data_IF_262176195028
#
_entry.id   IF_262176195028
#
_cell.length_a   1.000
_cell.length_b   1.000
_cell.length_c   1.000
_cell.angle_alpha   90.00
_cell.angle_beta   90.00
_cell.angle_gamma   90.00
#
_symmetry.space_group_name_H-M   'P 1'
#
loop_
_entity.id
_entity.type
_entity.pdbx_description
1 polymer ?
#
# COMPACT_ATOMS: atom_id res chain seq x y z
N UNK A 1 -25.85 -16.05 -12.33
CA UNK A 1 -24.98 -14.80 -13.31
C UNK A 1 -23.55 -15.18 -12.42
N UNK A 2 -23.20 -15.29 -13.52
CA UNK A 2 -21.17 -15.29 -12.83
C UNK A 2 -21.43 -13.96 -13.04
N UNK A 3 -20.78 -12.88 -11.79
CA UNK A 3 -20.82 -11.54 -11.90
C UNK A 3 -18.60 -11.81 -12.33
N UNK A 4 -18.36 -11.16 -13.49
CA UNK A 4 -17.00 -11.19 -13.24
C UNK A 4 -16.31 -10.32 -12.92
N UNK A 5 -15.79 -9.87 -12.03
CA UNK A 5 -14.98 -9.00 -11.29
C UNK A 5 -13.84 -8.39 -11.74
N UNK A 6 -13.23 -7.42 -12.27
CA UNK A 6 -11.91 -7.30 -12.76
C UNK A 6 -11.50 -5.71 -11.68
N UNK A 7 -10.64 -5.82 -11.17
CA UNK A 7 -9.79 -4.79 -10.06
C UNK A 7 -9.69 -3.20 -10.82
N UNK A 8 -9.96 -2.13 -10.61
CA UNK A 8 -9.59 -1.36 -11.21
C UNK A 8 -8.25 -0.20 -10.20
N UNK A 9 -8.10 0.25 -10.97
CA UNK A 9 -6.81 1.20 -10.00
C UNK A 9 -7.73 1.42 -8.09
N UNK A 10 -7.07 1.46 -7.65
CA UNK A 10 -6.97 1.22 -6.25
C UNK A 10 -8.48 0.42 -5.31
N UNK A 11 -8.53 -0.50 -6.26
CA UNK A 11 -9.41 -1.55 -5.75
C UNK A 11 -8.67 -1.98 -4.70
N UNK A 12 -7.65 -2.66 -4.99
CA UNK A 12 -7.03 -3.19 -4.00
C UNK A 12 -5.22 -1.87 -3.73
N UNK A 13 -5.36 -1.36 -2.42
CA UNK A 13 -4.22 -0.44 -2.28
C UNK A 13 -2.91 -1.08 -1.27
N UNK A 14 -2.01 -0.74 -1.55
CA UNK A 14 -0.93 -0.50 -0.40
C UNK A 14 -1.38 0.15 1.05
N UNK A 15 -1.45 -0.28 1.72
CA UNK A 15 -2.27 -0.21 3.17
C UNK A 15 -1.13 0.43 4.06
N UNK A 16 -0.41 -0.47 4.54
CA UNK A 16 0.69 -0.31 5.55
C UNK A 16 1.99 -0.72 5.49
N UNK A 17 3.26 -0.41 5.64
CA UNK A 17 4.59 -0.37 5.25
C UNK A 17 5.67 -0.21 6.93
N UNK A 18 6.18 -1.35 7.35
CA UNK A 18 6.95 -1.91 8.12
C UNK A 18 8.30 -2.14 7.49
N UNK A 19 9.02 -1.18 7.02
CA UNK A 19 10.35 -1.08 6.38
C UNK A 19 11.19 -1.05 7.44
N UNK A 20 11.33 -0.24 8.31
CA UNK A 20 12.17 -0.56 9.47
C UNK A 20 11.73 -1.02 10.88
N UNK A 21 11.75 -2.67 10.65
CA UNK A 21 11.42 -3.06 12.10
C UNK A 21 12.36 -3.07 13.07
N UNK A 22 12.94 -2.41 13.23
CA UNK A 22 14.42 -2.53 14.41
C UNK A 22 14.69 -1.25 14.85
N UNK A 23 14.58 -0.46 16.36
CA UNK A 23 14.79 -1.83 17.63
C UNK A 23 13.24 -1.82 17.72
N UNK A 24 12.69 -3.23 17.56
CA UNK A 24 11.08 -3.33 17.91
C UNK A 24 10.36 -2.81 19.27
N UNK A 25 9.15 -2.33 19.13
CA UNK A 25 8.03 -1.66 19.62
C UNK A 25 7.21 -2.52 20.47
N UNK A 26 6.50 -3.65 19.35
CA UNK A 26 5.63 -4.51 19.74
C UNK A 26 5.48 -5.29 18.85
N UNK A 27 5.35 -4.74 17.54
CA UNK A 27 5.32 -6.29 16.32
C UNK A 27 7.02 -7.16 16.54
N UNK A 28 6.87 -8.25 16.06
CA UNK A 28 8.05 -8.89 15.92
C UNK A 28 9.18 -8.15 14.26
N UNK A 29 10.13 -8.26 14.54
CA UNK A 29 11.43 -7.55 13.91
C UNK A 29 11.40 -8.30 12.67
N UNK A 30 10.15 -8.22 11.84
CA UNK A 30 10.13 -8.09 10.56
C UNK A 30 9.56 -7.39 9.50
N UNK A 31 9.97 -7.14 8.35
CA UNK A 31 9.52 -6.19 7.12
C UNK A 31 8.67 -6.60 6.91
N UNK A 32 7.44 -5.51 6.79
CA UNK A 32 6.10 -5.98 5.90
C UNK A 32 5.43 -5.00 5.05
N UNK A 33 4.63 -5.26 3.95
CA UNK A 33 3.85 -4.70 3.56
C UNK A 33 2.35 -4.94 3.49
N UNK A 34 1.71 -4.46 3.50
CA UNK A 34 0.27 -4.89 3.73
C UNK A 34 -0.61 -4.55 2.36
N UNK A 35 -1.52 -4.95 2.14
CA UNK A 35 -2.34 -4.84 1.05
C UNK A 35 -4.10 -5.11 1.85
N UNK A 36 -5.04 -3.80 1.22
CA UNK A 36 -6.30 -4.03 1.65
C UNK A 36 -7.24 -3.83 0.48
N UNK A 37 -7.95 -4.96 0.33
CA UNK A 37 -9.23 -5.01 -0.63
C UNK A 37 -10.38 -4.30 -0.22
N UNK A 38 -10.39 -2.80 -1.36
CA UNK A 38 -11.18 -1.68 -0.51
C UNK A 38 -12.62 -2.47 -1.21
N UNK A 39 -12.68 -3.16 -2.06
CA UNK A 39 -14.21 -3.62 -2.81
C UNK A 39 -14.94 -4.52 -2.04
N UNK A 40 -16.21 -4.45 -2.11
CA UNK A 40 -17.04 -5.92 -1.94
C UNK A 40 -17.35 -7.02 -2.57
N UNK A 41 -16.08 -7.14 -3.17
CA UNK A 41 -15.83 -8.54 -3.52
C UNK A 41 -14.46 -9.06 -3.54
N UNK A 42 -14.48 -10.55 -3.42
CA UNK A 42 -12.90 -11.38 -3.32
C UNK A 42 -11.94 -11.22 -4.73
N UNK A 43 -10.80 -10.70 -4.44
CA UNK A 43 -10.11 -10.37 -5.50
C UNK A 43 -9.19 -12.11 -5.53
N UNK A 44 -8.93 -12.77 -6.13
CA UNK A 44 -7.39 -13.29 -6.48
C UNK A 44 -6.48 -12.55 -7.13
N UNK A 45 -5.33 -12.81 -6.61
CA UNK A 45 -3.99 -12.18 -6.65
C UNK A 45 -3.09 -12.89 -7.88
N UNK A 46 -3.82 -14.20 -8.37
CA UNK A 46 -2.72 -15.35 -9.14
C UNK A 46 -2.46 -14.68 -10.49
N UNK A 47 -1.12 -14.41 -10.32
CA UNK A 47 -0.41 -13.88 -11.76
C UNK A 47 -0.47 -12.30 -11.32
N UNK A 48 -0.78 -11.87 -10.23
CA UNK A 48 -0.50 -10.30 -10.17
C UNK A 48 1.01 -10.18 -9.89
N UNK A 49 1.90 -8.88 -9.70
CA UNK A 49 2.94 -8.52 -9.47
C UNK A 49 3.24 -6.83 -8.51
N UNK A 50 4.07 -7.52 -7.95
CA UNK A 50 4.31 -6.72 -6.81
C UNK A 50 6.05 -5.93 -7.20
N UNK A 51 5.88 -4.62 -7.70
CA UNK A 51 7.32 -4.57 -8.53
C UNK A 51 7.80 -3.60 -7.07
N UNK A 52 9.09 -4.08 -6.25
CA UNK A 52 9.39 -3.64 -5.14
C UNK A 52 10.74 -3.37 -5.33
N UNK A 53 10.99 -2.10 -6.00
CA UNK A 53 12.18 -1.18 -5.98
C UNK A 53 12.30 -1.80 -7.35
N UNK A 54 13.81 -2.41 -7.47
CA UNK A 54 14.15 -2.93 -8.54
C UNK A 54 13.88 -4.76 -8.83
N UNK A 55 13.44 -5.43 -7.70
CA UNK A 55 12.67 -6.48 -7.57
C UNK A 55 11.11 -6.74 -8.50
N UNK A 56 10.95 -7.82 -8.75
CA UNK A 56 9.42 -8.11 -9.46
C UNK A 56 9.07 -9.51 -8.40
N UNK A 57 8.31 -9.42 -7.70
CA UNK A 57 7.28 -10.69 -7.32
C UNK A 57 6.19 -11.22 -7.41
N UNK A 58 6.17 -12.20 -7.84
CA UNK A 58 5.30 -12.63 -8.37
C UNK A 58 3.91 -13.03 -7.47
N UNK A 59 2.80 -13.02 -7.26
CA UNK A 59 1.45 -13.75 -6.64
C UNK A 59 1.38 -14.95 -7.61
N UNK A 60 1.67 -16.03 -6.57
CA UNK A 60 0.69 -17.27 -6.72
C UNK A 60 -0.66 -17.32 -6.47
N UNK A 61 -1.67 -18.61 -6.11
CA UNK A 61 -2.62 -18.45 -5.89
C UNK A 61 -3.02 -17.88 -4.10
N UNK A 62 -3.58 -16.62 -4.50
CA UNK A 62 -3.85 -16.15 -2.75
C UNK A 62 -4.98 -15.47 -3.82
N UNK A 63 -5.95 -15.26 -2.43
CA UNK A 63 -6.67 -14.05 -2.90
C UNK A 63 -7.54 -13.89 -1.39
N UNK A 64 -8.02 -12.51 -1.60
CA UNK A 64 -8.28 -11.55 -0.58
C UNK A 64 -9.95 -11.11 -0.33
N UNK A 65 -10.54 -11.27 0.51
CA UNK A 65 -11.79 -11.13 0.88
C UNK A 65 -12.27 -9.69 1.03
N UNK A 66 -13.96 -9.33 0.62
CA UNK A 66 -14.01 -8.34 0.79
C UNK A 66 -13.74 -7.27 1.92
N UNK A 67 -13.06 -6.16 2.05
CA UNK A 67 -12.79 -5.68 2.98
C UNK A 67 -11.28 -6.25 3.73
N UNK A 68 -10.78 -7.38 2.99
CA UNK A 68 -9.88 -7.86 3.93
C UNK A 68 -8.43 -7.28 3.63
N UNK A 69 -7.62 -7.35 4.64
CA UNK A 69 -6.15 -7.21 4.65
C UNK A 69 -5.09 -8.44 3.83
N UNK A 70 -4.09 -8.33 3.63
CA UNK A 70 -3.13 -9.03 3.21
C UNK A 70 -1.67 -8.86 3.31
N UNK A 71 -0.78 -9.38 4.40
CA UNK A 71 0.56 -9.10 4.89
C UNK A 71 1.25 -9.93 4.01
N UNK A 72 2.65 -9.07 3.49
CA UNK A 72 3.18 -9.47 2.80
C UNK A 72 4.57 -9.49 3.44
N UNK A 73 5.39 -10.83 3.16
CA UNK A 73 6.65 -10.10 3.72
C UNK A 73 7.45 -11.43 3.51
N UNK A 74 9.10 -11.60 4.14
CA UNK A 74 9.36 -13.00 3.46
C UNK A 74 8.68 -14.25 4.49
N UNK A 75 8.80 -15.57 3.56
CA UNK A 75 8.44 -16.69 3.97
C UNK A 75 8.88 -16.78 5.25
N UNK A 76 10.00 -16.44 5.42
CA UNK A 76 10.76 -17.36 7.15
C UNK A 76 9.56 -16.43 7.79
N UNK A 77 8.99 -14.86 7.66
CA UNK A 77 8.17 -14.42 8.91
C UNK A 77 7.32 -15.24 9.26
N UNK A 78 6.70 -16.22 8.36
CA UNK A 78 5.05 -16.39 8.88
C UNK A 78 4.45 -16.95 9.76
N UNK A 79 5.59 -17.63 10.49
CA UNK A 79 5.58 -18.16 11.92
C UNK A 79 5.04 -16.74 12.83
N UNK A 80 5.53 -15.77 13.05
CA UNK A 80 5.40 -14.26 13.62
C UNK A 80 4.36 -13.61 13.11
N UNK A 81 4.15 -13.81 11.89
CA UNK A 81 3.17 -12.29 11.20
C UNK A 81 1.28 -13.10 10.40
N UNK A 82 1.39 -14.72 10.37
CA UNK A 82 0.19 -15.28 10.29
C UNK A 82 -0.66 -15.17 11.66
N UNK A 83 -0.23 -14.76 13.06
CA UNK A 83 -1.30 -14.27 14.31
C UNK A 83 -1.87 -13.30 13.84
N UNK A 84 -1.29 -12.41 13.22
CA UNK A 84 -1.90 -10.38 13.00
C UNK A 84 -2.95 -11.01 11.86
N UNK A 85 -3.08 -11.79 11.11
CA UNK A 85 -3.62 -12.07 9.59
C UNK A 85 -3.50 -12.68 8.81
N UNK A 86 -4.53 -12.59 7.75
CA UNK A 86 -3.91 -13.22 6.29
C UNK A 86 -2.26 -12.79 5.79
N UNK A 87 -1.57 -13.90 5.65
CA UNK A 87 -0.09 -13.82 5.22
C UNK A 87 0.32 -14.46 4.10
N UNK A 88 0.62 -13.48 3.40
CA UNK A 88 1.59 -14.36 1.98
C UNK A 88 3.24 -14.21 2.11
N UNK A 89 3.77 -14.75 1.98
CA UNK A 89 5.48 -15.02 2.00
C UNK A 89 6.01 -15.25 0.87
N UNK A 90 6.46 -14.29 0.16
CA UNK A 90 7.88 -14.41 -0.80
C UNK A 90 9.43 -14.91 -0.20
N UNK A 91 9.81 -16.08 -1.02
CA UNK A 91 10.78 -16.60 -1.09
C UNK A 91 12.05 -15.52 -0.42
N UNK A 92 12.55 -14.48 -1.13
CA UNK A 92 13.34 -13.27 -0.68
C UNK A 92 11.70 -12.09 -0.63
N UNK A 93 12.18 -11.44 0.61
CA UNK A 93 11.18 -9.54 0.52
C UNK A 93 11.97 -9.07 1.47
N UNK A 94 12.17 -8.04 1.08
CA UNK A 94 13.11 -6.93 1.82
C UNK A 94 12.07 -5.31 0.93
N UNK A 95 12.70 -4.32 2.38
CA UNK A 95 11.86 -3.01 1.96
C UNK A 95 13.43 -2.19 2.10
N UNK A 96 12.90 -0.85 1.42
CA UNK A 96 14.40 0.25 1.94
C UNK A 96 14.11 1.23 3.19
N UNK A 97 14.41 1.04 4.26
CA UNK A 97 14.54 1.72 5.06
C UNK A 97 14.04 3.43 4.82
N UNK A 98 15.16 3.60 3.83
CA UNK A 98 14.96 5.02 3.45
C UNK A 98 14.14 5.36 2.72
N UNK A 99 13.26 4.55 1.94
CA UNK A 99 12.45 4.41 0.88
C UNK A 99 12.46 4.17 -0.11
N UNK A 100 11.33 3.70 -0.91
CA UNK A 100 11.55 3.17 -2.47
C UNK A 100 9.73 3.01 -3.16
N UNK A 101 9.97 3.08 -4.12
CA UNK A 101 8.91 2.68 -4.98
C UNK A 101 8.13 1.13 -5.31
N UNK A 102 6.96 1.26 -4.53
CA UNK A 102 5.98 -0.05 -4.56
C UNK A 102 5.41 0.18 -5.52
N UNK A 103 4.94 -0.83 -6.69
CA UNK A 103 3.87 -0.97 -7.24
C UNK A 103 3.05 -2.08 -7.57
N UNK A 104 1.95 -2.18 -7.68
CA UNK A 104 1.25 -3.32 -7.29
C UNK A 104 0.16 -3.62 -8.80
N UNK A 105 0.50 -4.69 -9.36
CA UNK A 105 0.06 -4.64 -11.43
C UNK A 105 -0.40 -5.96 -11.09
N UNK A 106 -1.74 -6.00 -12.39
CA UNK A 106 -2.78 -6.88 -12.64
C UNK A 106 -1.59 -7.88 -13.54
N UNK A 107 -2.45 -8.92 -13.85
CA UNK A 107 -2.05 -9.72 -15.08
C UNK A 107 -1.87 -8.92 -15.71
N UNK A 108 -2.73 -7.93 -16.61
CA UNK A 108 -2.83 -7.26 -17.84
C UNK A 108 -1.83 -6.21 -17.64
N UNK A 109 -1.11 -6.39 -16.67
CA UNK A 109 0.28 -4.90 -16.36
C UNK A 109 -0.32 -4.14 -16.13
N UNK A 110 -1.54 -3.54 -15.91
CA UNK A 110 -2.34 -2.20 -15.12
C UNK A 110 -2.03 -2.22 -14.00
N UNK A 111 -1.65 -0.51 -13.41
CA UNK A 111 -1.42 -0.08 -12.50
C UNK A 111 -2.45 0.07 -11.47
N UNK A 112 -2.56 -0.86 -10.27
CA UNK A 112 -3.18 -1.54 -9.78
C UNK A 112 -3.42 0.11 -8.41
N UNK A 113 -2.34 0.01 -7.40
CA UNK A 113 -1.72 0.60 -6.88
C UNK A 113 -0.20 1.20 -6.64
N UNK A 114 0.08 2.23 -6.31
CA UNK A 114 1.01 2.55 -6.15
C UNK A 114 2.08 3.93 -5.22
N UNK A 115 2.48 3.11 -4.91
CA UNK A 115 3.57 4.50 -3.31
C UNK A 115 5.07 4.30 -3.91
N UNK A 116 5.62 5.85 -3.21
CA UNK A 116 6.65 6.05 -3.32
C UNK A 116 6.63 6.77 -2.38
N UNK A 117 7.52 6.22 -0.77
CA UNK A 117 7.63 6.25 0.00
C UNK A 117 9.03 6.58 1.01
N UNK A 118 9.29 7.17 1.78
CA UNK A 118 10.47 8.12 2.22
C UNK A 118 10.42 8.16 3.82
N UNK A 119 11.59 8.46 4.28
CA UNK A 119 11.43 8.34 5.54
C UNK A 119 10.85 10.16 6.45
N UNK A 120 10.46 10.75 5.43
CA UNK A 120 9.59 12.02 5.79
C UNK A 120 8.18 11.83 6.22
N UNK A 121 7.58 10.66 5.93
CA UNK A 121 6.34 9.62 5.91
C UNK A 121 6.09 9.54 7.06
N UNK A 122 6.78 9.29 8.12
CA UNK A 122 6.49 9.01 9.14
C UNK A 122 6.01 10.35 10.12
N UNK A 123 6.83 11.70 9.74
CA UNK A 123 6.14 12.97 10.60
C UNK A 123 6.19 13.20 11.73
N UNK A 124 7.40 12.02 12.21
CA UNK A 124 7.99 12.21 13.50
C UNK A 124 8.90 11.52 13.69
N UNK A 125 10.06 12.35 14.12
CA UNK A 125 12.17 12.08 13.97
C UNK A 125 11.99 10.93 15.35
N UNK A 126 11.15 10.60 16.29
CA UNK A 126 11.57 9.66 16.88
C UNK A 126 10.57 7.74 16.15
N UNK A 127 10.10 8.11 15.36
CA UNK A 127 9.16 7.13 14.65
C UNK A 127 9.98 6.83 13.48
N UNK A 128 10.69 7.72 12.65
CA UNK A 128 11.63 7.01 12.28
C UNK A 128 13.28 6.17 11.95
N UNK A 129 13.22 5.99 13.58
CA UNK A 129 14.66 5.19 13.86
C UNK A 129 14.37 3.90 14.16
N UNK A 130 12.78 3.33 13.59
CA UNK A 130 12.57 1.62 13.66
C UNK A 130 11.54 1.30 14.39
N UNK A 131 10.78 0.30 14.09
CA UNK A 131 9.88 -0.58 15.29
C UNK A 131 8.53 0.04 14.98
N UNK A 132 8.26 1.33 13.80
CA UNK A 132 6.82 1.98 14.11
C UNK A 132 7.14 1.58 12.14
N UNK A 133 5.48 1.26 11.45
CA UNK A 133 4.98 1.76 10.02
C UNK A 133 4.55 2.72 9.77
N UNK A 134 4.56 2.75 8.71
CA UNK A 134 3.74 3.81 7.92
C UNK A 134 2.28 3.42 7.70
N UNK A 135 1.38 4.25 7.88
CA UNK A 135 0.05 4.09 7.60
C UNK A 135 -0.69 4.64 6.67
N UNK A 136 -1.36 4.29 5.51
CA UNK A 136 -2.42 5.17 4.89
C UNK A 136 -3.46 5.69 5.86
N UNK A 137 -3.84 7.17 6.05
CA UNK A 137 -4.89 7.46 6.90
C UNK A 137 -6.33 7.53 6.45
N UNK A 138 -6.49 7.58 5.19
CA UNK A 138 -8.03 7.38 4.33
C UNK A 138 -8.10 6.64 2.58
N UNK A 139 -8.58 5.58 3.13
CA UNK A 139 -8.22 4.54 1.80
C UNK A 139 -9.24 5.32 0.81
N UNK A 140 -10.10 6.17 1.02
CA UNK A 140 -11.18 6.69 0.03
C UNK A 140 -10.31 8.08 -0.68
N UNK A 141 -8.98 8.49 -0.46
CA UNK A 141 -8.33 9.61 -1.04
C UNK A 141 -7.29 8.33 -1.05
N UNK A 142 -6.59 7.57 -2.13
CA UNK A 142 -5.63 7.06 -2.52
C UNK A 142 -4.58 7.55 -3.20
N UNK A 143 -5.00 8.90 -3.80
CA UNK A 143 -3.89 10.00 -4.44
C UNK A 143 -3.26 10.91 -3.31
N UNK A 144 -3.48 11.05 -2.35
CA UNK A 144 -3.27 12.25 -1.22
C UNK A 144 -1.88 12.25 -1.21
N UNK A 145 -1.07 11.41 -1.59
CA UNK A 145 0.58 11.14 -1.65
C UNK A 145 1.11 11.35 -0.19
N UNK A 146 2.11 11.95 0.43
CA UNK A 146 2.59 12.27 1.54
C UNK A 146 1.22 12.65 2.83
N UNK A 147 0.32 13.51 2.26
CA UNK A 147 -0.73 13.90 2.97
C UNK A 147 -1.08 13.00 3.82
N UNK A 148 -1.64 12.17 3.20
CA UNK A 148 -2.25 10.80 3.49
C UNK A 148 -2.02 9.30 3.95
N UNK A 149 -0.72 9.74 4.32
CA UNK A 149 0.13 8.60 5.31
C UNK A 149 1.03 9.20 6.54
N UNK A 150 0.85 8.82 7.38
CA UNK A 150 1.88 8.85 8.76
C UNK A 150 2.58 7.74 9.14
N UNK A 151 3.22 7.82 10.23
CA UNK A 151 3.54 6.59 11.25
C UNK A 151 2.40 6.46 12.10
N UNK A 152 2.13 5.38 12.27
CA UNK A 152 1.38 3.78 13.11
C UNK A 152 1.41 4.71 14.82
N UNK A 153 0.00 5.08 15.47
CA UNK A 153 -0.14 5.67 16.40
C UNK A 153 -0.61 4.14 17.24
N UNK A 154 -0.46 2.92 17.16
CA UNK A 154 -0.69 1.86 17.80
C UNK A 154 0.61 1.59 18.57
N UNK A 155 -0.16 1.22 20.02
CA UNK A 155 0.76 0.42 21.03
C UNK A 155 1.99 0.12 20.35
N UNK A 156 1.97 -0.32 19.68
CA UNK A 156 2.53 -2.22 19.18
C UNK A 156 3.52 -2.00 17.85
N UNK A 157 3.65 -0.07 17.72
CA UNK A 157 4.04 0.11 16.60
C UNK A 157 3.43 0.14 14.84
N UNK A 158 2.50 -0.67 14.80
CA UNK A 158 1.48 -0.83 13.72
C UNK A 158 0.06 -1.89 13.76
N UNK A 159 -0.33 -2.22 12.95
CA UNK A 159 -1.62 -2.73 12.81
C UNK A 159 -1.95 -3.73 11.50
N UNK A 160 -0.77 -4.77 11.56
CA UNK A 160 -0.91 -5.59 10.32
C UNK A 160 -2.19 -6.52 10.77
N UNK A 161 -2.87 -6.41 9.17
CA UNK A 161 -4.29 -7.29 9.70
C UNK A 161 -5.37 -6.89 10.08
N UNK A 162 -5.47 -5.54 9.71
CA UNK A 162 -6.31 -4.93 10.45
C UNK A 162 -6.01 -3.62 10.01
N UNK A 163 -7.90 -2.70 10.88
CA UNK A 163 -7.60 -1.20 10.04
C UNK A 163 -6.37 -0.52 10.48
N UNK A 164 -5.87 0.22 9.91
CA UNK A 164 -4.94 1.30 10.31
C UNK A 164 -5.28 2.52 11.44
N UNK A 165 -4.37 2.06 12.90
CA UNK A 165 -4.91 3.27 13.60
C UNK A 165 -4.66 4.64 13.61
N UNK A 166 -4.20 5.11 12.09
CA UNK A 166 -4.33 6.66 11.67
C UNK A 166 -5.92 6.76 11.05
N UNK A 167 -6.06 5.68 11.12
CA UNK A 167 -7.56 5.75 10.01
C UNK A 167 -8.52 7.21 10.30
N UNK A 168 -9.07 7.65 9.11
CA UNK A 168 -9.21 8.67 9.80
C UNK A 168 -9.79 9.67 8.15
N UNK A 169 -10.79 10.55 7.95
CA UNK A 169 -11.23 11.08 7.36
C UNK A 169 -10.07 12.00 6.49
N UNK A 170 -9.63 12.34 5.24
CA UNK A 170 -8.91 12.94 4.72
C UNK A 170 -9.18 13.33 3.25
N UNK A 171 -10.22 14.22 2.86
CA UNK A 171 -10.49 13.97 1.57
C UNK A 171 -9.57 14.64 0.91
N UNK A 172 -9.60 14.59 -0.58
CA UNK A 172 -8.92 15.29 -1.29
C UNK A 172 -9.93 17.01 -1.22
N UNK A 173 -9.00 18.20 -0.92
CA UNK A 173 -9.51 19.24 -0.50
C UNK A 173 -9.03 20.43 -1.83
N UNK A 174 -7.76 19.25 -2.61
CA UNK A 174 -7.30 20.38 -3.80
C UNK A 174 -8.06 20.48 -4.95
N UNK A 175 -8.35 21.52 -5.81
CA UNK A 175 -9.02 21.36 -7.18
C UNK A 175 -8.06 20.94 -7.69
N UNK A 176 -8.44 20.19 -9.26
CA UNK A 176 -7.45 20.01 -10.10
C UNK A 176 -6.71 20.79 -10.66
N UNK A 177 -5.38 21.16 -10.93
CA UNK A 177 -4.62 21.97 -11.22
C UNK A 177 -4.02 21.73 -12.66
N UNK A 178 -4.42 22.37 -13.84
CA UNK A 178 -3.88 22.37 -14.91
C UNK A 178 -2.32 22.57 -14.76
N UNK A 179 -1.53 21.26 -15.35
CA UNK A 179 -0.12 21.78 -15.20
C UNK A 179 0.71 22.27 -16.76
N UNK A 180 -0.37 22.36 -17.60
CA UNK A 180 -0.13 22.78 -18.81
C UNK A 180 -1.69 22.96 -20.17
N UNK A 181 -1.71 24.33 -20.71
CA UNK A 181 -2.12 24.50 -21.24
C UNK A 181 -2.06 24.81 -22.56
N UNK A 182 -2.86 24.00 -23.89
CA UNK A 182 -2.23 23.79 -25.34
C UNK A 182 -4.03 24.33 -25.90
N UNK A 183 -3.47 25.01 -27.32
CA UNK A 183 -4.17 25.35 -28.04
C UNK A 183 -4.31 24.93 -29.34
N UNK A 184 -4.91 23.61 -29.57
CA UNK A 184 -4.93 23.20 -30.84
C UNK A 184 -5.88 23.55 -31.68
N UNK A 185 -6.69 24.60 -31.52
CA UNK A 185 -7.07 25.19 -32.55
C UNK A 185 -7.93 26.74 -31.82
N UNK A 186 -8.13 27.39 -33.40
CA UNK A 186 -8.92 28.24 -32.60
C UNK A 186 -10.34 27.90 -31.66
N UNK A 187 -10.33 26.72 -31.42
CA UNK A 187 -12.00 26.13 -30.51
C UNK A 187 -11.19 25.35 -30.06
N UNK A 188 -10.27 24.54 -30.15
CA UNK A 188 -9.98 23.70 -29.22
C UNK A 188 -8.98 24.00 -28.40
N UNK A 189 -9.70 23.69 -26.62
CA UNK A 189 -8.37 23.93 -25.57
C UNK A 189 -8.14 22.56 -25.22
N UNK A 190 -6.40 22.02 -24.84
CA UNK A 190 -6.80 20.62 -23.97
C UNK A 190 -5.51 21.09 -22.61
N UNK A 191 -6.69 20.65 -21.54
CA UNK A 191 -6.11 20.99 -20.51
C UNK A 191 -5.11 19.65 -19.87
N UNK A 192 -3.79 19.68 -19.71
CA UNK A 192 -3.52 18.83 -18.98
C UNK A 192 -3.20 18.69 -17.21
N UNK A 193 -3.42 17.64 -16.45
CA UNK A 193 -3.23 17.78 -15.50
C UNK A 193 -2.41 16.68 -14.76
#
# INVERSE_FOLDING_TARGET
>A
TFVYFMPAAFDIQINEIMADPNPPVGLPEWEYLELHNTTGFPVNLEGWKLLNGNNELDFENVSMQPGGFLILGDEDAASDLEPYGDFYGFSSFSLNNSGQTLVLLNPDANIISTVIYDNSWYGDPEKDNGGWSIEQIDPENPCGGISNWTASIHPDGGTPGSENAVNDENPDTQPPFPERIEFESEHVLILHF
#
